data_IF_514059805486
#
_entry.id   IF_514059805486
#
_cell.length_a   1.000
_cell.length_b   1.000
_cell.length_c   1.000
_cell.angle_alpha   90.00
_cell.angle_beta   90.00
_cell.angle_gamma   90.00
#
_symmetry.space_group_name_H-M   'P 1'
#
loop_
_entity.id
_entity.type
_entity.pdbx_description
1 polymer ?
#
# COMPACT_ATOMS: atom_id res chain seq x y z
N UNK A 1 -4.99 22.13 -6.67
CA UNK A 1 -5.80 20.81 -6.00
C UNK A 1 -5.79 19.58 -6.12
N UNK A 2 -6.43 19.26 -7.80
CA UNK A 2 -6.23 17.93 -8.13
C UNK A 2 -4.85 17.53 -8.19
N UNK A 3 -3.84 18.09 -7.98
CA UNK A 3 -2.41 17.60 -8.47
C UNK A 3 -1.65 16.50 -6.76
N UNK A 4 -2.63 17.45 -5.99
CA UNK A 4 -2.34 16.37 -4.25
C UNK A 4 -3.50 15.27 -3.76
N UNK A 5 -5.32 16.03 -4.30
CA UNK A 5 -5.75 15.23 -3.63
C UNK A 5 -6.15 13.89 -4.30
N UNK A 6 -5.81 13.67 -5.81
CA UNK A 6 -6.04 12.69 -6.67
C UNK A 6 -4.71 11.23 -6.13
N UNK A 7 -3.77 11.90 -5.81
CA UNK A 7 -2.45 10.95 -5.57
C UNK A 7 -2.61 10.33 -4.18
N UNK A 8 -3.33 11.51 -3.37
CA UNK A 8 -3.36 11.38 -1.96
C UNK A 8 -4.31 10.02 -1.51
N UNK A 9 -5.85 10.28 -2.06
CA UNK A 9 -6.83 9.31 -2.16
C UNK A 9 -6.37 7.47 -2.48
N UNK A 10 -5.33 8.00 -3.83
CA UNK A 10 -5.35 6.52 -4.48
C UNK A 10 -4.11 5.77 -3.54
N UNK A 11 -3.25 6.67 -2.88
CA UNK A 11 -2.49 5.67 -1.84
C UNK A 11 -2.77 5.39 -0.52
N UNK A 12 -4.21 6.19 -0.24
CA UNK A 12 -4.95 5.80 0.95
C UNK A 12 -5.87 4.83 0.37
N UNK A 13 -6.46 4.37 -0.70
CA UNK A 13 -7.18 3.11 -0.79
C UNK A 13 -6.65 1.72 -1.46
N UNK A 14 -5.89 1.53 -0.62
CA UNK A 14 -4.89 0.32 -1.03
C UNK A 14 -5.77 -0.64 -1.20
N UNK A 15 -5.05 -2.32 -2.09
CA UNK A 15 -5.65 -3.31 -1.85
C UNK A 15 -6.01 -4.04 -0.62
N UNK A 16 -5.48 -3.59 0.68
CA UNK A 16 -5.49 -4.21 2.01
C UNK A 16 -6.63 -3.56 2.61
N UNK A 17 -7.26 -2.64 2.52
CA UNK A 17 -8.63 -1.71 2.47
C UNK A 17 -10.04 -2.94 2.16
N UNK A 18 -9.40 -3.32 1.37
CA UNK A 18 -10.68 -4.23 0.26
C UNK A 18 -10.59 -5.98 0.69
N UNK A 19 -9.81 -6.37 1.06
CA UNK A 19 -9.63 -7.56 1.39
C UNK A 19 -9.31 -7.87 2.93
N UNK A 20 -8.75 -6.87 3.96
CA UNK A 20 -8.43 -7.16 5.01
C UNK A 20 -9.55 -7.11 5.87
N UNK A 21 -10.53 -5.75 5.01
CA UNK A 21 -11.32 -4.94 6.18
C UNK A 21 -12.65 -6.12 6.78
N UNK A 22 -12.93 -7.09 5.64
CA UNK A 22 -14.23 -7.72 5.89
C UNK A 22 -13.74 -8.93 6.70
N UNK A 23 -12.44 -9.45 6.46
CA UNK A 23 -12.06 -10.61 7.96
C UNK A 23 -11.65 -10.33 9.18
N UNK A 24 -11.23 -8.78 9.07
CA UNK A 24 -11.10 -7.84 10.66
C UNK A 24 -12.59 -7.67 10.98
N UNK A 25 -13.92 -7.35 10.05
CA UNK A 25 -15.46 -7.41 10.83
C UNK A 25 -15.27 -8.56 10.98
N UNK A 26 -15.27 -9.69 10.78
CA UNK A 26 -15.65 -11.17 10.83
C UNK A 26 -15.15 -11.20 11.67
N UNK A 27 -14.22 -11.38 12.35
CA UNK A 27 -13.34 -12.07 13.82
C UNK A 27 -13.87 -11.16 14.96
N UNK A 28 -13.50 -9.78 14.64
CA UNK A 28 -13.83 -8.71 15.75
C UNK A 28 -15.16 -8.51 16.29
N UNK A 29 -16.13 -8.44 14.98
CA UNK A 29 -17.04 -7.76 14.73
C UNK A 29 -17.29 -6.60 14.56
N UNK A 30 -18.48 -5.59 14.95
CA UNK A 30 -18.90 -4.52 14.13
C UNK A 30 -18.57 -3.44 15.31
N UNK A 31 -18.69 -3.06 16.14
CA UNK A 31 -18.50 -2.45 17.50
C UNK A 31 -16.55 -2.33 17.66
N UNK A 32 -16.12 -3.01 17.45
CA UNK A 32 -14.68 -3.12 18.21
C UNK A 32 -13.96 -2.40 16.69
N UNK A 33 -14.52 -3.09 15.80
CA UNK A 33 -14.00 -2.64 14.31
C UNK A 33 -14.38 -1.13 14.24
N UNK A 34 -15.33 -0.47 14.11
CA UNK A 34 -15.68 0.77 14.30
C UNK A 34 -14.68 1.22 15.20
N UNK A 35 -14.60 0.91 16.49
CA UNK A 35 -13.70 1.66 17.35
C UNK A 35 -11.96 1.20 17.03
N UNK A 36 -11.29 0.79 16.38
CA UNK A 36 -10.03 0.50 15.66
C UNK A 36 -9.95 1.70 14.76
N UNK A 37 -11.40 1.74 14.06
CA UNK A 37 -10.96 2.71 12.52
C UNK A 37 -11.19 4.06 12.97
N UNK A 38 -12.21 4.13 13.36
CA UNK A 38 -12.10 5.72 14.42
C UNK A 38 -10.86 5.87 15.09
N UNK A 39 -9.99 5.37 16.02
CA UNK A 39 -8.62 5.53 16.27
C UNK A 39 -7.68 5.93 15.20
N UNK A 40 -7.60 5.04 14.21
CA UNK A 40 -6.73 4.65 13.10
C UNK A 40 -6.95 6.35 12.69
N UNK A 41 -8.29 6.60 12.25
CA UNK A 41 -8.51 8.17 11.39
C UNK A 41 -8.59 9.08 12.56
N UNK A 42 -8.09 9.05 13.73
CA UNK A 42 -8.12 10.24 14.50
C UNK A 42 -6.41 10.40 14.53
N UNK A 43 -5.92 9.39 14.69
CA UNK A 43 -4.10 9.35 14.74
C UNK A 43 -3.53 10.22 13.18
N UNK A 44 -4.47 9.36 12.49
CA UNK A 44 -3.97 9.85 10.96
C UNK A 44 -4.52 11.39 10.81
N UNK A 45 -5.46 12.16 11.00
CA UNK A 45 -6.12 13.56 11.30
C UNK A 45 -5.65 14.30 11.76
N UNK A 46 -4.71 13.90 13.23
CA UNK A 46 -3.55 14.43 14.28
C UNK A 46 -2.42 15.20 13.72
N UNK A 47 -1.96 13.92 12.74
CA UNK A 47 -0.88 13.60 11.70
C UNK A 47 -0.97 15.16 10.45
N UNK A 48 -1.86 14.58 10.23
CA UNK A 48 -2.40 15.65 8.71
C UNK A 48 -2.31 17.27 9.27
N UNK A 49 -2.89 17.82 10.44
CA UNK A 49 -2.62 18.94 11.01
C UNK A 49 -1.24 19.02 11.55
N UNK A 50 -0.72 18.33 11.98
CA UNK A 50 1.21 18.51 12.12
C UNK A 50 1.59 19.02 10.87
N UNK A 51 1.65 17.85 9.69
CA UNK A 51 2.38 18.06 8.79
C UNK A 51 1.66 19.82 8.03
N UNK A 52 0.64 19.82 8.00
CA UNK A 52 -0.23 21.14 7.81
C UNK A 52 1.05 22.13 8.20
N UNK A 53 1.05 21.91 9.72
CA UNK A 53 1.77 23.32 10.28
C UNK A 53 2.96 23.27 9.82
N UNK A 54 3.85 22.16 9.87
CA UNK A 54 5.05 22.36 8.87
C UNK A 54 5.08 22.71 7.50
N UNK A 55 4.33 22.55 6.92
CA UNK A 55 4.23 22.67 5.52
C UNK A 55 3.81 24.88 5.49
N UNK A 56 3.42 25.17 6.48
CA UNK A 56 3.28 26.50 6.45
C UNK A 56 3.68 27.40 7.10
N UNK A 57 5.11 26.60 7.62
CA UNK A 57 6.69 27.42 8.20
C UNK A 57 7.60 27.11 6.94
N UNK A 58 8.01 28.46 6.84
CA UNK A 58 8.89 28.62 5.80
C UNK A 58 8.31 28.89 4.39
N UNK A 59 9.23 28.65 3.05
CA UNK A 59 9.44 28.98 2.06
C UNK A 59 9.22 27.50 0.98
N UNK A 60 8.10 27.24 0.54
CA UNK A 60 8.20 26.26 0.42
C UNK A 60 8.90 25.77 -1.35
N UNK A 61 10.46 25.77 -1.55
CA UNK A 61 11.17 25.11 -2.61
C UNK A 61 10.33 24.05 -3.00
N UNK A 62 10.77 24.00 -4.41
CA UNK A 62 10.79 22.17 -4.91
C UNK A 62 11.32 21.17 -4.38
N UNK A 63 11.35 20.38 -3.60
CA UNK A 63 11.86 19.05 -2.98
C UNK A 63 11.09 18.33 -2.58
N UNK A 64 9.42 18.69 -2.35
CA UNK A 64 8.60 16.84 -2.29
C UNK A 64 8.90 16.93 -0.58
N UNK A 65 8.08 15.86 0.08
CA UNK A 65 7.60 16.05 1.66
C UNK A 65 9.06 15.54 2.94
N UNK A 66 10.08 15.08 2.07
CA UNK A 66 11.47 14.92 2.82
C UNK A 66 11.94 16.29 2.97
N UNK A 67 12.13 17.25 2.44
CA UNK A 67 12.72 18.28 1.79
C UNK A 67 12.14 19.29 2.53
N UNK A 68 10.72 19.32 2.59
CA UNK A 68 9.88 20.15 3.60
C UNK A 68 10.18 20.12 5.10
N UNK A 69 10.38 18.45 5.08
CA UNK A 69 10.49 18.67 6.83
C UNK A 69 11.57 18.81 6.89
N UNK A 70 12.79 18.32 6.55
CA UNK A 70 14.54 18.71 6.87
C UNK A 70 14.51 20.27 7.27
N UNK A 71 14.23 20.98 6.42
CA UNK A 71 14.75 22.44 6.79
C UNK A 71 13.35 23.01 7.71
N UNK A 72 12.50 22.63 8.14
CA UNK A 72 11.75 22.70 9.32
C UNK A 72 12.11 22.61 10.71
N UNK A 73 12.14 20.78 10.42
CA UNK A 73 12.58 20.73 12.12
C UNK A 73 14.14 20.16 11.96
N UNK A 74 14.95 20.72 11.08
CA UNK A 74 16.78 20.52 11.31
C UNK A 74 17.10 19.31 10.48
N UNK A 75 18.37 18.99 10.65
CA UNK A 75 19.01 17.79 9.55
C UNK A 75 18.95 16.66 10.08
N UNK A 76 18.85 16.66 11.99
CA UNK A 76 18.80 15.38 12.75
C UNK A 76 17.11 14.78 12.27
N UNK A 77 16.25 15.48 12.79
CA UNK A 77 14.90 15.24 12.70
C UNK A 77 14.47 14.82 11.38
N UNK A 78 14.93 15.38 10.12
CA UNK A 78 14.63 14.91 8.72
C UNK A 78 15.05 13.74 8.73
N UNK A 79 16.54 13.15 8.82
CA UNK A 79 17.36 11.99 8.38
C UNK A 79 16.27 11.25 8.88
N UNK A 80 16.32 11.11 10.55
CA UNK A 80 15.50 10.09 11.29
C UNK A 80 13.97 9.35 10.55
N UNK A 81 13.26 10.34 10.29
CA UNK A 81 11.59 10.36 9.93
C UNK A 81 12.18 10.16 8.49
N UNK A 82 12.52 10.39 7.59
CA UNK A 82 13.04 9.98 5.91
C UNK A 82 13.39 8.37 6.19
N UNK A 83 14.25 7.97 7.12
CA UNK A 83 14.94 6.71 7.06
C UNK A 83 13.31 5.88 7.32
N UNK A 84 12.82 6.57 8.25
CA UNK A 84 11.44 6.17 8.65
C UNK A 84 10.55 5.41 7.36
N UNK A 85 10.34 6.99 7.06
CA UNK A 85 9.37 7.19 5.32
C UNK A 85 9.74 5.39 4.66
N UNK A 86 11.17 6.00 4.36
CA UNK A 86 11.54 5.04 3.37
C UNK A 86 11.49 3.41 3.65
N UNK A 87 11.78 3.37 4.63
CA UNK A 87 11.28 1.56 5.57
C UNK A 87 9.97 1.27 5.25
N UNK A 88 8.87 2.39 6.01
CA UNK A 88 7.74 1.89 5.56
C UNK A 88 6.97 1.98 4.45
N UNK A 89 7.62 2.34 3.14
CA UNK A 89 7.22 2.29 1.71
C UNK A 89 7.88 1.02 1.35
N UNK A 90 8.65 0.41 1.47
CA UNK A 90 9.60 -0.58 1.16
C UNK A 90 8.90 -1.62 2.10
N UNK A 91 8.46 -1.93 2.77
CA UNK A 91 7.47 -2.95 3.55
C UNK A 91 6.13 -3.32 2.92
N UNK A 92 5.38 -1.72 2.92
CA UNK A 92 4.44 -1.34 2.04
C UNK A 92 4.27 -2.31 0.65
N UNK A 93 5.46 -1.85 0.04
CA UNK A 93 5.45 -1.96 -1.30
C UNK A 93 5.50 -4.22 -1.31
N UNK A 94 6.29 -4.11 -0.60
CA UNK A 94 6.50 -5.83 -0.26
C UNK A 94 4.89 -6.28 0.17
N UNK A 95 4.00 -5.60 0.99
CA UNK A 95 2.80 -6.28 1.52
C UNK A 95 1.79 -6.25 0.06
N UNK A 96 2.04 -5.35 -0.87
CA UNK A 96 0.71 -5.55 -1.76
C UNK A 96 1.09 -6.02 -2.99
N UNK A 97 2.88 -6.52 -3.30
CA UNK A 97 2.75 -7.47 -4.09
C UNK A 97 2.50 -9.29 -3.74
N UNK A 98 2.65 -9.26 -2.43
CA UNK A 98 2.25 -10.54 -1.72
C UNK A 98 0.66 -10.89 -1.54
N UNK A 99 -0.38 -9.60 -1.35
CA UNK A 99 -1.92 -9.26 -1.45
C UNK A 99 -1.92 -9.72 -3.01
N UNK A 100 -1.33 -8.93 -3.88
CA UNK A 100 -1.54 -8.88 -5.36
C UNK A 100 -1.15 -10.71 -5.62
N UNK A 101 0.14 -11.38 -5.14
CA UNK A 101 -0.03 -13.12 -5.78
C UNK A 101 -1.02 -13.30 -4.71
N UNK A 102 -1.59 -13.50 -4.30
CA UNK A 102 -2.46 -13.91 -2.87
C UNK A 102 -3.75 -14.20 -3.91
N UNK A 103 -4.20 -13.01 -4.77
CA UNK A 103 -5.26 -12.34 -5.24
C UNK A 103 -5.24 -13.17 -6.48
N UNK A 104 -4.22 -13.28 -7.39
CA UNK A 104 -3.97 -14.02 -8.47
C UNK A 104 -3.86 -15.69 -8.42
N UNK A 105 -3.27 -15.90 -7.30
CA UNK A 105 -3.64 -17.60 -7.59
C UNK A 105 -4.68 -17.74 -6.82
N UNK A 106 -5.35 -17.72 -5.68
CA UNK A 106 -6.09 -17.81 -4.96
C UNK A 106 -7.90 -17.36 -5.85
N UNK A 107 -8.11 -16.57 -6.94
CA UNK A 107 -9.06 -16.41 -7.61
C UNK A 107 -9.33 -16.02 -9.05
N UNK A 108 -7.81 -15.66 -9.68
CA UNK A 108 -8.03 -14.98 -10.87
C UNK A 108 -7.23 -16.81 -11.85
N UNK A 109 -6.33 -17.05 -11.33
CA UNK A 109 -5.83 -18.47 -12.23
C UNK A 109 -5.33 -19.69 -10.35
N UNK A 110 -6.56 -20.20 -10.38
CA UNK A 110 -5.83 -21.54 -9.23
C UNK A 110 -5.41 -22.67 -10.21
N UNK A 111 -5.20 -22.44 -11.32
CA UNK A 111 -4.70 -23.59 -12.23
C UNK A 111 -3.11 -23.59 -12.43
N UNK A 112 -2.20 -22.33 -12.09
CA UNK A 112 -0.97 -22.39 -12.16
C UNK A 112 -0.12 -22.28 -10.77
N UNK A 113 -1.04 -23.05 -9.88
CA UNK A 113 -0.31 -22.86 -8.44
C UNK A 113 0.34 -24.57 -8.50
N UNK A 114 1.68 -24.39 -8.12
CA UNK A 114 2.73 -25.44 -8.12
C UNK A 114 1.88 -26.71 -7.18
N UNK A 115 1.94 -27.53 -7.71
CA UNK A 115 0.78 -28.55 -6.88
C UNK A 115 -0.80 -28.57 -6.56
N UNK A 116 -1.17 -27.93 -7.71
CA UNK A 116 -2.66 -28.43 -7.94
C UNK A 116 -3.57 -27.31 -6.91
N UNK A 117 -4.52 -26.96 -6.89
CA UNK A 117 -5.72 -26.49 -6.21
C UNK A 117 -5.62 -27.61 -4.69
N UNK A 118 -4.74 -28.34 -4.23
CA UNK A 118 -5.45 -28.62 -3.03
C UNK A 118 -4.55 -28.35 -1.96
N UNK A 119 -3.21 -27.71 -2.68
CA UNK A 119 -2.58 -27.25 -1.93
C UNK A 119 -2.87 -25.82 -1.05
N UNK A 120 -4.05 -25.19 -1.24
CA UNK A 120 -4.75 -23.85 -0.90
C UNK A 120 -4.86 -24.21 0.23
N UNK A 121 -5.43 -24.93 0.53
CA UNK A 121 -5.68 -25.55 2.30
C UNK A 121 -4.45 -25.75 3.52
N UNK A 122 -2.86 -25.73 2.75
CA UNK A 122 -1.60 -25.67 3.43
C UNK A 122 -1.10 -24.33 3.56
N UNK A 123 -1.51 -23.43 4.46
CA UNK A 123 -1.13 -22.19 5.00
C UNK A 123 -0.33 -22.45 6.15
N UNK A 124 0.49 -23.43 6.43
CA UNK A 124 1.82 -23.43 7.31
C UNK A 124 2.88 -22.84 7.06
N UNK A 125 3.74 -22.74 7.90
CA UNK A 125 5.26 -21.53 7.45
C UNK A 125 6.19 -22.64 6.72
N UNK A 126 5.79 -23.87 6.68
CA UNK A 126 6.61 -24.37 5.53
C UNK A 126 5.98 -25.08 4.54
N UNK A 127 4.37 -24.84 4.41
CA UNK A 127 3.50 -25.18 3.33
C UNK A 127 3.82 -25.17 2.11
N UNK A 128 2.97 -25.82 0.91
CA UNK A 128 3.23 -25.49 -0.54
C UNK A 128 3.11 -24.56 -0.97
N UNK A 129 1.64 -24.03 -0.48
CA UNK A 129 1.11 -22.66 -0.71
C UNK A 129 2.21 -21.86 0.02
N UNK A 130 2.52 -21.12 0.73
CA UNK A 130 3.91 -20.21 1.16
C UNK A 130 4.91 -20.38 0.44
N UNK A 131 5.87 -21.44 -0.23
CA UNK A 131 6.46 -21.54 -1.25
C UNK A 131 6.09 -20.66 -2.23
N UNK A 132 4.79 -21.47 -2.94
CA UNK A 132 4.50 -20.72 -3.88
C UNK A 132 4.17 -19.49 -3.91
N UNK A 133 3.74 -18.90 -3.22
CA UNK A 133 3.85 -16.69 -2.74
C UNK A 133 4.75 -16.51 -2.43
N UNK A 134 5.82 -17.33 -2.04
CA UNK A 134 7.69 -16.37 -2.21
C UNK A 134 7.43 -16.41 -3.17
N UNK A 135 7.91 -17.68 -4.47
CA UNK A 135 7.88 -17.91 -5.63
C UNK A 135 7.43 -16.71 -6.60
N UNK A 136 6.24 -16.94 -6.37
CA UNK A 136 5.64 -15.57 -7.30
C UNK A 136 5.70 -14.12 -7.13
N UNK A 137 5.88 -14.20 -5.40
CA UNK A 137 6.13 -12.60 -5.69
C UNK A 137 7.58 -12.00 -5.85
N UNK A 138 8.30 -13.18 -5.41
CA UNK A 138 9.59 -12.89 -5.80
C UNK A 138 10.16 -12.90 -7.62
N UNK A 139 9.24 -13.24 -8.45
CA UNK A 139 9.70 -12.66 -10.06
C UNK A 139 8.58 -11.77 -10.12
N UNK A 140 7.72 -11.19 -9.29
CA UNK A 140 6.53 -10.08 -9.93
C UNK A 140 7.47 -9.13 -9.18
N UNK A 141 8.30 -9.40 -8.04
CA UNK A 141 9.32 -7.88 -7.58
C UNK A 141 10.50 -7.64 -8.70
N UNK A 142 11.07 -8.53 -9.11
CA UNK A 142 12.34 -9.04 -10.63
C UNK A 142 11.49 -8.02 -11.53
N UNK A 143 9.71 -8.30 -12.08
CA UNK A 143 9.26 -7.78 -12.67
C UNK A 143 9.23 -6.28 -12.87
N UNK A 144 8.19 -6.01 -11.09
CA UNK A 144 8.48 -4.15 -11.18
C UNK A 144 9.80 -3.44 -11.06
N UNK A 145 10.89 -4.04 -10.61
CA UNK A 145 11.94 -3.46 -11.02
C UNK A 145 12.31 -3.45 -11.96
N UNK A 146 12.43 -4.03 -13.41
CA UNK A 146 12.36 -4.26 -14.40
C UNK A 146 11.76 -2.73 -14.79
N UNK A 147 10.18 -2.71 -15.00
CA UNK A 147 9.51 -1.55 -15.06
C UNK A 147 10.29 -0.25 -14.68
N UNK A 148 10.16 -0.33 -13.39
CA UNK A 148 10.86 0.92 -12.71
C UNK A 148 12.29 1.37 -13.29
N UNK A 149 12.94 0.32 -13.39
CA UNK A 149 14.31 0.42 -14.33
C UNK A 149 14.04 0.78 -15.58
N UNK A 150 13.11 0.65 -16.54
CA UNK A 150 12.65 1.03 -18.05
C UNK A 150 12.23 2.37 -18.15
N UNK A 151 11.80 3.14 -16.79
CA UNK A 151 11.26 4.09 -16.93
C UNK A 151 9.97 5.08 -16.25
N UNK A 152 9.84 5.75 -15.27
CA UNK A 152 8.92 5.69 -13.92
C UNK A 152 7.48 6.48 -15.28
N UNK A 153 7.79 6.91 -16.25
CA UNK A 153 7.31 8.10 -17.26
C UNK A 153 5.94 7.19 -17.97
N UNK A 154 6.20 6.48 -18.33
CA UNK A 154 5.21 5.47 -18.52
C UNK A 154 4.49 5.20 -17.24
N UNK A 155 4.98 4.40 -16.22
CA UNK A 155 3.79 4.56 -14.99
C UNK A 155 3.13 5.51 -14.35
N UNK A 156 3.56 6.63 -14.51
CA UNK A 156 2.77 7.79 -14.50
C UNK A 156 1.58 8.32 -15.55
N UNK A 157 1.91 7.97 -16.81
CA UNK A 157 0.71 7.85 -17.59
C UNK A 157 -0.52 6.96 -17.22
N UNK A 158 -0.30 5.57 -16.52
CA UNK A 158 -1.44 5.04 -16.18
C UNK A 158 -1.89 5.08 -14.67
N UNK A 159 -1.30 6.29 -14.17
CA UNK A 159 -2.03 6.55 -13.16
C UNK A 159 -3.49 7.30 -12.88
N UNK A 160 -4.11 7.75 -13.89
CA UNK A 160 -5.60 7.98 -14.22
C UNK A 160 -6.39 6.43 -14.22
N UNK A 161 -6.00 5.57 -14.67
CA UNK A 161 -6.75 4.59 -15.04
C UNK A 161 -6.61 3.50 -13.79
N UNK A 162 -5.83 3.42 -12.86
CA UNK A 162 -5.28 3.16 -11.52
C UNK A 162 -6.69 3.85 -10.83
N UNK A 163 -6.38 5.48 -10.70
CA UNK A 163 -7.36 6.04 -9.75
C UNK A 163 -8.81 4.73 -10.47
N UNK A 164 -9.17 5.15 -11.22
CA UNK A 164 -10.12 4.57 -12.16
C UNK A 164 -10.50 3.47 -11.44
N UNK A 165 -10.07 2.62 -11.89
CA UNK A 165 -10.15 0.75 -11.26
C UNK A 165 -10.40 1.19 -9.90
N UNK A 166 -9.47 1.68 -9.04
CA UNK A 166 -9.78 1.85 -7.46
C UNK A 166 -11.00 2.40 -7.05
N UNK A 167 -11.99 3.43 -7.62
CA UNK A 167 -13.01 3.82 -7.08
C UNK A 167 -14.35 3.25 -7.67
N UNK A 168 -14.37 2.32 -8.91
CA UNK A 168 -14.84 1.24 -9.50
C UNK A 168 -15.35 -0.02 -8.93
N UNK A 169 -13.93 -0.54 -8.66
CA UNK A 169 -13.81 -1.92 -8.08
C UNK A 169 -14.83 -2.29 -6.62
N UNK A 170 -14.66 -1.11 -5.89
CA UNK A 170 -15.84 -1.41 -4.65
C UNK A 170 -17.10 -1.99 -4.98
N UNK A 171 -17.73 -1.69 -6.34
CA UNK A 171 -19.16 -2.35 -7.17
C UNK A 171 -18.81 -3.90 -7.52
N UNK A 172 -17.70 -4.55 -7.63
CA UNK A 172 -17.57 -5.80 -8.11
C UNK A 172 -16.78 -6.94 -7.26
N UNK A 173 -16.57 -6.40 -5.97
CA UNK A 173 -16.38 -7.25 -4.86
C UNK A 173 -16.99 -7.77 -3.75
N UNK A 174 -18.57 -7.51 -4.43
CA UNK A 174 -20.12 -7.46 -3.34
C UNK A 174 -20.69 -8.48 -4.43
#
# INVERSE_FOLDING_TARGET
>A
MLGVYLPTIQHILGVTMFIRLFWVVGIAGLGQTFLLLFLCCLCTFLTCISISAVATNGVVESGGAYFMISRNLGPEFGSAVGFLFYLANTVAASMYLVGGVEILLLYLFPGITIGGPEVHSQTEPFGMMTNNLRFYSTILLLLEFLIVAMGVKFVQMLAPVRFFLSVFSPGIAL
#
